data_IF_247734890597
#
_entry.id   IF_247734890597
#
_cell.length_a   1.000
_cell.length_b   1.000
_cell.length_c   1.000
_cell.angle_alpha   90.00
_cell.angle_beta   90.00
_cell.angle_gamma   90.00
#
_symmetry.space_group_name_H-M   'P 1'
#
loop_
_entity.id
_entity.type
_entity.pdbx_description
1 polymer ?
#
# COMPACT_ATOMS: atom_id res chain seq x y z
N UNK A 1 6.43 -47.13 12.39
CA UNK A 1 5.27 -46.63 11.21
C UNK A 1 4.82 -45.43 11.32
N UNK A 2 5.49 -44.38 11.05
CA UNK A 2 5.27 -42.99 11.44
C UNK A 2 4.66 -42.16 10.42
N UNK A 3 3.89 -40.90 10.35
CA UNK A 3 3.04 -40.23 9.33
C UNK A 3 3.96 -39.18 8.51
N UNK A 4 3.64 -38.82 7.86
CA UNK A 4 4.07 -37.92 7.24
C UNK A 4 3.12 -36.72 6.67
N UNK A 5 2.96 -35.69 8.00
CA UNK A 5 2.67 -34.57 7.24
C UNK A 5 3.26 -33.63 6.98
N UNK A 6 2.91 -33.15 5.82
CA UNK A 6 3.94 -31.65 5.59
C UNK A 6 3.08 -30.59 4.96
N UNK A 7 2.89 -30.12 6.16
CA UNK A 7 2.79 -28.47 6.26
C UNK A 7 4.13 -27.94 5.22
N UNK A 8 4.17 -26.94 4.93
CA UNK A 8 4.78 -26.66 4.20
C UNK A 8 4.64 -25.11 4.96
N UNK A 9 5.43 -25.01 6.20
CA UNK A 9 5.94 -23.87 7.05
C UNK A 9 7.35 -22.97 6.85
N UNK A 10 7.18 -22.37 5.43
CA UNK A 10 8.29 -21.88 4.88
C UNK A 10 8.32 -20.53 5.53
N UNK A 11 9.17 -20.73 6.70
CA UNK A 11 9.77 -19.65 7.89
C UNK A 11 10.90 -18.92 7.12
N UNK A 12 10.34 -17.57 6.71
CA UNK A 12 11.58 -17.26 6.10
C UNK A 12 12.07 -16.84 7.26
N UNK A 13 13.50 -17.12 7.59
CA UNK A 13 14.63 -17.25 8.22
C UNK A 13 14.42 -15.60 8.57
N UNK A 14 14.65 -15.45 10.03
CA UNK A 14 14.61 -14.29 11.06
C UNK A 14 15.55 -13.41 10.31
N UNK A 15 15.43 -12.23 9.74
CA UNK A 15 16.70 -11.14 9.13
C UNK A 15 17.50 -11.29 7.90
N UNK A 16 16.84 -11.74 7.12
CA UNK A 16 17.45 -11.05 6.12
C UNK A 16 17.49 -9.86 6.02
N UNK A 17 18.21 -8.72 6.21
CA UNK A 17 17.48 -7.33 5.96
C UNK A 17 17.32 -6.89 4.37
N UNK A 18 15.98 -6.25 3.94
CA UNK A 18 16.02 -6.29 2.60
C UNK A 18 17.21 -5.17 2.09
N UNK A 19 18.29 -5.79 1.66
CA UNK A 19 19.78 -4.75 1.11
C UNK A 19 18.78 -4.77 -0.17
N UNK A 20 18.20 -3.10 0.26
CA UNK A 20 18.48 -2.55 -1.04
C UNK A 20 19.43 -2.06 -1.91
N UNK A 21 20.24 -2.30 -2.28
CA UNK A 21 21.49 -2.89 -2.79
C UNK A 21 21.58 -2.54 -4.40
N UNK A 22 21.52 -1.25 -4.62
CA UNK A 22 21.65 -0.68 -5.61
C UNK A 22 21.30 1.33 -5.67
N UNK A 23 20.15 1.59 -4.81
CA UNK A 23 20.22 2.41 -4.63
C UNK A 23 20.53 3.88 -3.56
N UNK A 24 21.05 4.77 -4.34
CA UNK A 24 21.16 5.93 -3.74
C UNK A 24 20.27 6.30 -2.46
N UNK A 25 20.57 6.73 -1.21
CA UNK A 25 19.74 7.04 -0.21
C UNK A 25 18.91 8.47 -1.27
N UNK A 26 17.91 8.48 -1.02
CA UNK A 26 16.74 9.27 -1.29
C UNK A 26 17.56 10.52 -0.62
N UNK A 27 17.00 11.29 -1.62
CA UNK A 27 17.63 12.97 -1.29
C UNK A 27 16.12 13.40 -0.47
N UNK A 28 16.19 13.96 0.38
CA UNK A 28 15.59 14.41 1.56
C UNK A 28 14.56 15.97 0.53
N UNK A 29 13.82 15.57 1.03
CA UNK A 29 12.64 16.68 -0.14
C UNK A 29 13.15 17.92 0.57
N UNK A 30 13.08 18.89 -0.10
CA UNK A 30 13.48 20.35 0.54
C UNK A 30 13.09 20.77 1.86
N UNK A 31 13.97 20.83 2.40
CA UNK A 31 13.23 21.31 4.31
C UNK A 31 12.48 22.47 3.79
N UNK A 32 11.00 22.16 4.74
CA UNK A 32 10.08 23.03 4.67
C UNK A 32 8.99 22.69 3.25
N UNK A 33 9.17 21.96 2.31
CA UNK A 33 8.12 21.49 1.34
C UNK A 33 7.20 20.67 1.94
N UNK A 34 6.08 21.61 1.72
CA UNK A 34 4.87 20.71 1.89
C UNK A 34 4.83 19.17 1.64
N UNK A 35 4.36 18.24 2.10
CA UNK A 35 4.12 16.86 1.82
C UNK A 35 2.57 16.96 1.37
N UNK A 36 2.49 16.37 0.24
CA UNK A 36 1.27 16.24 -0.56
C UNK A 36 1.31 14.85 -0.70
N UNK A 37 0.74 13.86 0.09
CA UNK A 37 0.83 12.08 0.42
C UNK A 37 -0.40 11.64 -0.70
N UNK A 38 -0.24 11.16 -1.17
CA UNK A 38 -1.38 10.34 -1.69
C UNK A 38 -0.96 8.40 -1.34
N UNK A 39 -1.83 8.09 -0.35
CA UNK A 39 -1.80 6.78 -0.39
C UNK A 39 -2.90 5.67 -1.19
N UNK A 40 -2.21 4.73 -1.76
CA UNK A 40 -2.62 4.30 -2.62
C UNK A 40 -2.90 2.93 -2.29
N UNK A 41 -3.62 2.11 -2.09
CA UNK A 41 -3.67 0.28 -2.09
C UNK A 41 -5.07 -0.28 -1.75
N UNK A 42 -5.40 -1.18 -0.85
CA UNK A 42 -6.30 -1.95 -0.63
C UNK A 42 -7.21 -1.47 0.68
N UNK A 43 -7.62 -2.86 1.33
CA UNK A 43 -8.30 -2.74 2.67
C UNK A 43 -7.28 -2.52 3.82
N UNK A 44 -6.07 -2.54 3.51
CA UNK A 44 -4.91 -2.31 4.26
C UNK A 44 -4.65 -0.75 4.40
N UNK A 45 -4.58 0.04 3.66
CA UNK A 45 -4.42 1.46 3.69
C UNK A 45 -5.86 1.93 3.79
N UNK A 46 -7.14 1.75 3.40
CA UNK A 46 -8.21 1.58 4.49
C UNK A 46 -8.19 1.94 5.63
N UNK A 47 -7.68 0.74 6.50
CA UNK A 47 -7.95 0.36 7.91
C UNK A 47 -8.96 -0.78 7.71
N UNK A 48 -9.19 -1.38 6.96
CA UNK A 48 -10.64 -2.83 7.51
C UNK A 48 -9.95 -3.31 8.51
N UNK A 49 -10.82 -4.04 9.47
CA UNK A 49 -10.70 -4.14 10.54
C UNK A 49 -10.07 -4.02 12.03
N UNK A 50 -9.56 -2.90 11.55
CA UNK A 50 -9.04 -2.03 12.59
C UNK A 50 -10.27 -0.94 13.08
N UNK A 51 -10.56 -0.16 14.45
CA UNK A 51 -11.36 0.27 15.53
C UNK A 51 -11.83 1.36 14.64
N UNK A 52 -10.76 2.00 14.21
CA UNK A 52 -11.21 3.79 14.11
C UNK A 52 -10.75 3.44 12.24
N UNK A 53 -10.45 2.60 11.85
CA UNK A 53 -10.09 2.78 10.03
C UNK A 53 -9.38 3.56 9.60
N UNK A 54 -8.33 3.65 10.08
CA UNK A 54 -7.75 4.55 9.78
C UNK A 54 -6.14 4.18 8.77
N UNK A 55 -6.30 2.56 9.06
CA UNK A 55 -4.75 2.00 8.35
C UNK A 55 -3.41 2.45 9.15
N UNK A 56 -2.67 2.47 8.23
CA UNK A 56 -1.35 2.70 8.57
C UNK A 56 -1.41 4.93 8.83
N UNK A 57 -2.11 5.73 7.90
CA UNK A 57 -2.25 7.00 7.90
C UNK A 57 -1.92 7.99 9.07
N UNK A 58 -2.81 7.10 9.90
CA UNK A 58 -2.71 7.92 11.09
C UNK A 58 -1.48 8.10 12.10
N UNK A 59 -0.43 7.16 11.68
CA UNK A 59 0.45 6.36 12.54
C UNK A 59 1.34 7.60 11.91
N UNK A 60 1.17 7.41 10.66
CA UNK A 60 2.22 8.01 9.32
C UNK A 60 2.26 9.73 9.73
N UNK A 61 0.99 10.07 9.71
CA UNK A 61 0.82 11.49 10.19
C UNK A 61 1.62 12.16 11.58
N UNK A 62 1.32 11.08 12.66
CA UNK A 62 2.35 11.24 13.59
C UNK A 62 3.50 10.92 14.13
N UNK A 63 4.24 10.47 12.70
CA UNK A 63 5.37 10.39 12.85
C UNK A 63 6.67 11.85 11.76
N UNK A 64 5.23 11.85 11.01
CA UNK A 64 5.44 13.27 10.32
C UNK A 64 4.84 14.13 11.07
N UNK A 65 5.15 14.33 12.05
CA UNK A 65 4.69 15.65 13.20
C UNK A 65 5.17 16.77 13.03
N UNK A 66 6.62 16.69 12.61
CA UNK A 66 7.28 18.14 12.48
C UNK A 66 7.20 18.89 10.91
N UNK A 67 6.52 17.89 9.99
CA UNK A 67 6.21 17.97 8.54
C UNK A 67 4.83 18.87 8.36
N UNK A 68 4.54 19.56 7.59
CA UNK A 68 3.60 20.12 6.38
C UNK A 68 3.14 18.85 5.83
N UNK A 69 2.03 18.16 6.28
CA UNK A 69 1.78 17.04 5.73
C UNK A 69 -0.03 17.72 5.08
N UNK A 70 -0.24 16.90 3.97
CA UNK A 70 -1.93 16.94 3.58
C UNK A 70 -1.94 15.43 2.81
N UNK A 71 -2.84 14.90 3.13
CA UNK A 71 -3.15 13.68 2.45
C UNK A 71 -4.29 14.18 1.13
N UNK A 72 -3.60 13.70 0.24
CA UNK A 72 -4.47 13.60 -1.45
C UNK A 72 -5.36 12.41 -1.81
N UNK A 73 -6.29 12.53 -2.16
CA UNK A 73 -7.48 11.66 -2.86
C UNK A 73 -8.99 12.30 -2.73
N UNK A 74 -9.78 11.31 -3.40
CA UNK A 74 -11.34 11.60 -2.94
C UNK A 74 -12.21 10.97 -2.19
N UNK A 75 -11.62 9.40 -1.95
CA UNK A 75 -11.60 8.82 -0.79
C UNK A 75 -11.63 9.26 0.41
N UNK A 76 -12.43 8.80 1.45
CA UNK A 76 -12.62 9.28 2.53
C UNK A 76 -13.05 8.14 3.97
N UNK A 77 -12.41 7.97 4.83
CA UNK A 77 -12.81 6.88 6.04
C UNK A 77 -11.80 6.80 6.98
N UNK A 78 -11.96 6.18 8.00
CA UNK A 78 -11.71 6.39 9.59
C UNK A 78 -12.02 7.85 10.37
N UNK A 79 -11.26 7.86 11.42
CA UNK A 79 -11.68 9.28 12.60
C UNK A 79 -10.64 9.87 12.08
N UNK A 80 -9.34 9.52 12.01
CA UNK A 80 -8.53 10.77 11.92
C UNK A 80 -8.69 12.40 11.04
N UNK A 81 -7.77 13.29 11.18
CA UNK A 81 -7.47 14.57 10.92
C UNK A 81 -7.22 14.03 9.03
N UNK A 82 -7.72 15.01 8.37
CA UNK A 82 -7.51 14.33 6.92
C UNK A 82 -7.14 13.16 6.23
N UNK A 83 -8.49 12.02 6.21
CA UNK A 83 -8.62 10.96 6.18
C UNK A 83 -8.53 10.66 4.64
N UNK A 84 -8.41 11.28 3.81
CA UNK A 84 -7.93 11.21 2.09
C UNK A 84 -7.18 10.04 1.66
N UNK A 85 -7.86 9.25 0.32
CA UNK A 85 -7.06 8.15 0.45
C UNK A 85 -7.42 7.64 -1.00
N UNK A 86 -6.57 7.09 -2.08
CA UNK A 86 -7.06 6.43 -3.04
C UNK A 86 -6.87 4.61 -3.16
N UNK A 87 -7.70 4.50 -1.98
CA UNK A 87 -7.49 2.80 -1.49
C UNK A 87 -9.56 2.27 -1.74
N UNK A 88 -9.03 0.84 -1.95
CA UNK A 88 -10.55 0.12 -2.30
C UNK A 88 -10.15 -1.27 -1.77
N UNK A 89 -10.92 -1.55 -0.56
CA UNK A 89 -11.09 -3.11 -0.07
C UNK A 89 -10.91 -4.16 -1.40
N UNK A 90 -10.21 -5.60 -1.51
CA UNK A 90 -10.54 -6.55 -2.08
C UNK A 90 -10.25 -6.20 -3.83
N UNK A 91 -9.39 -4.88 -4.00
CA UNK A 91 -8.71 -4.47 -5.36
C UNK A 91 -7.56 -4.80 -5.44
N UNK A 92 -7.46 -5.00 -6.78
CA UNK A 92 -6.29 -5.71 -7.60
C UNK A 92 -5.18 -4.67 -7.47
N UNK A 93 -3.78 -4.89 -8.11
CA UNK A 93 -3.15 -3.40 -8.48
C UNK A 93 -4.04 -3.11 -9.77
N UNK A 94 -4.14 -4.10 -11.08
CA UNK A 94 -4.99 -3.80 -12.42
C UNK A 94 -6.00 -3.34 -12.03
N UNK A 95 -6.44 -3.42 -10.92
CA UNK A 95 -8.29 -2.09 -10.66
C UNK A 95 -7.64 -1.07 -10.31
N UNK A 96 -6.43 -0.64 -9.15
CA UNK A 96 -5.92 0.47 -8.87
C UNK A 96 -5.19 1.27 -10.20
N UNK A 97 -4.71 0.66 -11.02
CA UNK A 97 -4.01 1.30 -12.26
C UNK A 97 -5.13 1.67 -13.03
N UNK A 98 -6.15 1.43 -12.96
CA UNK A 98 -7.22 1.81 -14.68
C UNK A 98 -7.91 2.77 -13.83
N UNK A 99 -7.99 3.28 -12.35
CA UNK A 99 -8.69 3.74 -11.46
C UNK A 99 -7.54 5.28 -10.65
N UNK A 100 -6.33 5.37 -11.29
CA UNK A 100 -5.99 6.18 -9.99
C UNK A 100 -5.62 7.62 -10.74
N UNK A 101 -6.38 8.13 -12.24
CA UNK A 101 -5.80 9.04 -12.67
C UNK A 101 -6.45 10.36 -12.05
N UNK A 102 -7.94 10.25 -11.55
CA UNK A 102 -8.54 11.65 -10.65
C UNK A 102 -7.78 11.86 -9.50
N UNK A 103 -7.16 10.85 -8.69
CA UNK A 103 -6.21 10.92 -7.76
C UNK A 103 -4.78 11.94 -8.10
N UNK A 104 -3.67 11.18 -9.23
CA UNK A 104 -2.92 11.43 -9.89
C UNK A 104 -2.79 13.44 -10.49
N UNK A 105 -4.45 13.13 -10.79
CA UNK A 105 -4.31 15.18 -11.05
C UNK A 105 -4.80 15.66 -9.91
N UNK A 106 -4.47 15.64 -8.76
CA UNK A 106 -4.28 16.69 -8.10
C UNK A 106 -2.74 16.35 -7.14
N UNK A 107 -1.84 16.08 -8.12
CA UNK A 107 -0.29 16.37 -8.10
C UNK A 107 0.19 15.92 -6.59
N UNK A 108 -0.12 15.16 -6.37
CA UNK A 108 1.08 14.72 -4.94
C UNK A 108 2.48 14.88 -5.20
N UNK A 109 3.14 14.89 -4.62
CA UNK A 109 4.57 14.83 -4.49
C UNK A 109 5.46 13.33 -3.89
N UNK A 110 4.60 12.61 -2.99
CA UNK A 110 4.69 11.27 -2.44
C UNK A 110 3.82 10.15 -2.66
N UNK A 111 3.55 9.10 -3.10
CA UNK A 111 2.89 8.29 -3.43
C UNK A 111 3.30 7.37 -2.56
N UNK A 112 2.58 6.42 -1.59
CA UNK A 112 2.39 5.07 -0.62
C UNK A 112 2.10 4.15 -1.32
N UNK A 113 2.59 3.22 -2.12
CA UNK A 113 1.77 2.35 -2.86
C UNK A 113 1.95 0.86 -2.23
N UNK A 114 0.73 0.05 -1.53
CA UNK A 114 0.29 -0.52 -0.57
C UNK A 114 -0.69 -1.48 -1.62
N UNK A 115 0.00 -2.08 -2.17
CA UNK A 115 -0.99 -3.32 -3.51
C UNK A 115 -0.27 -4.79 -3.44
N UNK A 116 -1.24 -5.16 -4.18
CA UNK A 116 -0.59 -6.95 -4.24
C UNK A 116 -1.27 -8.22 -3.34
N UNK A 117 -1.96 -7.18 -2.34
CA UNK A 117 -2.58 -8.26 -1.62
C UNK A 117 -3.55 -9.35 -2.21
N UNK A 118 -4.22 -8.88 -2.80
CA UNK A 118 -5.68 -9.32 -3.13
C UNK A 118 -5.05 -10.00 -4.80
N UNK A 119 -3.76 -9.39 -5.60
CA UNK A 119 -3.46 -10.34 -6.81
C UNK A 119 -2.89 -11.80 -6.41
N UNK A 120 -2.50 -12.11 -5.07
CA UNK A 120 -1.71 -12.93 -4.00
C UNK A 120 -3.22 -14.27 -3.83
N UNK A 121 -3.95 -13.28 -3.77
CA UNK A 121 -5.34 -13.97 -2.70
C UNK A 121 -5.55 -15.60 -4.25
N UNK A 122 -5.38 -16.88 -3.15
CA UNK A 122 -6.13 -18.05 -3.70
C UNK A 122 -7.62 -18.38 -3.94
N UNK A 123 -8.45 -17.04 -3.58
CA UNK A 123 -10.22 -16.87 -3.85
C UNK A 123 -10.14 -15.95 -5.17
N UNK A 124 -10.82 -16.53 -6.38
CA UNK A 124 -11.12 -15.73 -7.36
C UNK A 124 -12.10 -14.28 -7.34
N UNK A 125 -13.13 -14.52 -6.05
CA UNK A 125 -14.06 -13.73 -5.60
C UNK A 125 -13.18 -12.15 -5.33
N UNK A 126 -11.95 -12.28 -5.30
CA UNK A 126 -11.01 -11.51 -4.40
C UNK A 126 -9.97 -10.68 -5.64
N UNK A 127 -9.30 -12.31 -6.49
CA UNK A 127 -8.62 -11.57 -7.42
C UNK A 127 -8.88 -11.42 -8.79
N UNK A 128 -9.99 -10.73 -8.55
CA UNK A 128 -11.11 -10.25 -10.03
C UNK A 128 -10.14 -9.93 -11.05
N UNK A 129 -9.35 -8.99 -11.22
CA UNK A 129 -8.51 -8.49 -12.43
C UNK A 129 -7.54 -8.79 -12.47
N UNK A 130 -6.81 -9.78 -11.30
CA UNK A 130 -5.49 -10.45 -11.54
C UNK A 130 -5.08 -11.42 -10.75
N UNK A 131 -4.76 -12.85 -10.97
CA UNK A 131 -4.57 -13.75 -10.25
C UNK A 131 -3.33 -14.67 -10.46
N UNK A 132 -2.82 -13.91 -10.89
CA UNK A 132 -1.31 -14.12 -11.72
C UNK A 132 -0.63 -13.34 -10.68
N UNK A 133 0.83 -14.37 -9.92
CA UNK A 133 1.46 -14.01 -9.16
C UNK A 133 2.45 -13.31 -9.69
N UNK A 134 2.86 -13.78 -11.29
CA UNK A 134 4.29 -13.70 -11.66
C UNK A 134 4.25 -12.31 -12.28
N UNK A 135 2.55 -11.82 -12.59
CA UNK A 135 2.70 -11.07 -13.63
C UNK A 135 2.14 -9.95 -12.86
N UNK A 136 2.07 -10.12 -11.34
CA UNK A 136 1.75 -8.62 -10.30
C UNK A 136 2.89 -7.24 -10.72
N UNK A 137 4.50 -7.98 -11.15
CA UNK A 137 5.43 -6.80 -11.16
C UNK A 137 4.59 -6.25 -12.48
N UNK A 138 4.21 -7.24 -13.93
CA UNK A 138 4.45 -5.95 -14.81
C UNK A 138 3.22 -5.26 -14.89
N UNK A 139 1.92 -5.53 -13.97
CA UNK A 139 0.97 -4.77 -13.79
C UNK A 139 1.60 -3.10 -13.09
N UNK A 140 2.54 -3.44 -12.15
CA UNK A 140 3.02 -1.82 -11.50
C UNK A 140 3.84 -1.63 -12.79
N UNK A 141 4.40 -2.05 -13.91
CA UNK A 141 5.21 -1.57 -14.85
C UNK A 141 6.38 -1.70 -14.74
N UNK A 142 6.74 -2.60 -14.10
CA UNK A 142 8.00 -3.54 -14.09
C UNK A 142 8.36 -4.21 -14.72
#
# INVERSE_FOLDING_TARGET
MAPLQRSVTQELPPGLPLQYASTAPGVAVTNGTKLRILPVGDSITVGWLGDVHNGYRNQLRSDLSADKVVFAGTERYGSMDDPYFAAWSVKTIKYMHDHIDEFLAQKPNIILLHAGTNDMSPDSTVSTEGRDPAAAAERLGL
#
